data_IF_610757958787
#
_entry.id   IF_610757958787
#
_cell.length_a   1.000
_cell.length_b   1.000
_cell.length_c   1.000
_cell.angle_alpha   90.00
_cell.angle_beta   90.00
_cell.angle_gamma   90.00
#
_symmetry.space_group_name_H-M   'P 1'
#
loop_
_entity.id
_entity.type
_entity.pdbx_description
1 polymer ?
#
# COMPACT_ATOMS: atom_id res chain seq x y z
N UNK A 1 -65.48 41.06 -10.52
CA UNK A 1 -64.34 40.92 -9.46
C UNK A 1 -63.85 39.46 -8.96
N UNK A 2 -63.09 38.79 -9.69
CA UNK A 2 -62.61 37.36 -9.37
C UNK A 2 -61.23 37.83 -9.35
N UNK A 3 -60.26 37.83 -8.03
CA UNK A 3 -58.46 37.68 -7.57
C UNK A 3 -58.56 36.46 -7.38
N UNK A 4 -57.58 35.35 -7.86
CA UNK A 4 -57.30 34.71 -7.53
C UNK A 4 -56.07 34.42 -7.05
N UNK A 5 -55.59 34.63 -5.58
CA UNK A 5 -54.50 34.57 -5.17
C UNK A 5 -53.90 33.34 -4.77
N UNK A 6 -52.67 33.21 -5.32
CA UNK A 6 -51.89 31.88 -5.67
C UNK A 6 -51.60 31.58 -3.46
N UNK A 7 -51.79 30.32 -3.70
CA UNK A 7 -51.32 29.54 -2.46
C UNK A 7 -50.50 28.95 -2.65
N UNK A 8 -49.10 29.13 -2.14
CA UNK A 8 -48.02 28.42 -2.64
C UNK A 8 -48.12 27.01 -1.69
N UNK A 9 -47.97 25.84 -1.90
CA UNK A 9 -47.83 24.99 -0.89
C UNK A 9 -46.20 24.69 -0.59
N UNK A 10 -46.20 24.87 1.02
CA UNK A 10 -45.14 24.81 1.49
C UNK A 10 -44.74 23.03 1.73
N UNK A 11 -44.27 22.54 1.20
CA UNK A 11 -43.55 21.19 1.64
C UNK A 11 -41.77 21.18 2.13
N UNK A 12 -41.83 21.64 3.19
CA UNK A 12 -40.26 21.08 3.48
C UNK A 12 -40.34 19.64 3.92
N UNK A 13 -39.08 19.07 4.17
CA UNK A 13 -38.29 17.55 4.49
C UNK A 13 -38.60 17.07 3.55
N UNK A 14 -37.34 17.26 3.05
CA UNK A 14 -36.13 15.75 3.21
C UNK A 14 -35.33 15.38 2.36
N UNK A 15 -34.30 16.80 2.47
CA UNK A 15 -32.80 16.77 1.75
C UNK A 15 -32.68 15.56 2.41
N UNK A 16 -32.74 13.81 2.08
CA UNK A 16 -31.48 13.43 2.42
C UNK A 16 -30.28 13.59 1.82
N UNK A 17 -29.50 13.66 2.52
CA UNK A 17 -27.83 14.34 2.46
C UNK A 17 -27.81 12.73 2.29
N UNK A 18 -27.84 12.33 0.93
CA UNK A 18 -27.09 11.68 0.66
C UNK A 18 -25.60 12.53 0.11
N UNK A 19 -24.89 12.82 1.06
CA UNK A 19 -23.16 12.87 0.85
C UNK A 19 -22.55 11.78 -0.06
N UNK A 20 -23.21 12.02 -1.30
CA UNK A 20 -21.94 11.16 -2.32
C UNK A 20 -20.72 11.31 -1.41
N UNK A 21 -19.85 10.36 -1.14
CA UNK A 21 -18.71 10.17 -0.48
C UNK A 21 -17.52 10.59 -2.00
N UNK A 22 -17.46 12.39 -1.56
CA UNK A 22 -16.73 13.19 -2.10
C UNK A 22 -15.24 12.39 -2.65
N UNK A 23 -15.62 11.48 -4.19
CA UNK A 23 -14.41 10.67 -4.43
C UNK A 23 -13.68 11.84 -4.14
N UNK A 24 -12.53 11.64 -3.14
CA UNK A 24 -11.06 12.28 -3.38
C UNK A 24 -10.32 12.27 -4.87
N UNK A 25 -10.54 12.94 -6.14
CA UNK A 25 -9.94 13.18 -6.85
C UNK A 25 -8.45 13.40 -6.39
N UNK A 26 -7.70 11.70 -6.21
CA UNK A 26 -6.69 12.17 -6.25
C UNK A 26 -5.89 12.57 -7.36
N UNK A 27 -5.38 14.01 -7.25
CA UNK A 27 -4.92 14.65 -8.18
C UNK A 27 -3.25 14.09 -8.37
N UNK A 28 -3.25 12.93 -9.34
CA UNK A 28 -2.28 12.42 -9.36
C UNK A 28 -1.73 13.97 -10.07
N UNK A 29 -0.78 14.01 -9.31
CA UNK A 29 0.37 14.95 -9.01
C UNK A 29 1.28 14.05 -10.21
N UNK A 30 1.30 14.85 -11.47
CA UNK A 30 2.25 13.79 -12.42
C UNK A 30 3.89 14.35 -12.29
N UNK A 31 4.44 14.14 -11.10
CA UNK A 31 5.75 14.74 -10.94
C UNK A 31 6.53 14.01 -11.68
N UNK A 32 6.82 14.30 -13.19
CA UNK A 32 7.52 14.01 -14.15
C UNK A 32 8.83 14.43 -14.22
N UNK A 33 9.55 14.37 -12.87
CA UNK A 33 10.45 15.54 -12.72
C UNK A 33 12.02 15.43 -12.74
N UNK A 34 13.04 15.75 -13.61
CA UNK A 34 14.36 15.40 -13.33
C UNK A 34 15.03 15.50 -12.09
N UNK A 35 15.22 14.67 -11.28
CA UNK A 35 16.16 13.95 -10.36
C UNK A 35 17.28 15.31 -10.15
N UNK A 36 17.73 15.79 -11.06
CA UNK A 36 18.66 16.78 -10.76
C UNK A 36 17.96 18.38 -10.61
N UNK A 37 16.96 18.49 -10.56
CA UNK A 37 16.30 19.98 -10.32
C UNK A 37 15.52 19.55 -8.46
N UNK A 38 15.63 18.79 -8.59
CA UNK A 38 15.50 18.03 -7.21
C UNK A 38 16.40 18.43 -5.91
N UNK A 39 17.61 18.46 -6.68
CA UNK A 39 19.14 18.76 -5.72
C UNK A 39 19.01 20.28 -5.90
N UNK A 40 18.78 21.04 -6.76
CA UNK A 40 18.76 22.65 -6.63
C UNK A 40 17.46 23.06 -6.18
N UNK A 41 16.60 22.43 -5.22
CA UNK A 41 15.67 22.58 -4.43
C UNK A 41 14.41 23.34 -4.75
N UNK A 42 14.35 23.26 -6.28
CA UNK A 42 12.73 24.10 -6.81
C UNK A 42 11.42 22.93 -6.85
N UNK A 43 11.79 21.92 -6.09
CA UNK A 43 10.38 20.99 -5.80
C UNK A 43 10.04 20.31 -4.33
N UNK A 44 11.22 20.72 -3.87
CA UNK A 44 11.51 20.12 -2.68
C UNK A 44 9.81 20.39 -1.63
N UNK A 45 8.86 21.44 -2.09
CA UNK A 45 7.57 21.67 -1.45
C UNK A 45 6.27 20.75 -2.12
N UNK A 46 6.55 19.95 -3.41
CA UNK A 46 5.67 19.01 -3.91
C UNK A 46 5.99 17.90 -3.40
N UNK A 47 7.21 17.58 -2.19
CA UNK A 47 7.26 16.35 -1.55
C UNK A 47 5.85 15.82 -0.73
N UNK A 48 5.19 15.23 -0.84
CA UNK A 48 4.08 14.82 0.34
C UNK A 48 4.80 14.41 1.20
N UNK A 49 4.51 14.28 2.70
CA UNK A 49 4.65 14.12 3.65
C UNK A 49 4.30 12.91 4.35
N UNK A 50 5.16 11.88 4.42
CA UNK A 50 5.04 10.63 5.23
C UNK A 50 5.21 10.61 6.16
N UNK A 51 4.31 10.13 7.44
CA UNK A 51 4.92 9.43 8.36
C UNK A 51 5.87 8.22 8.23
N UNK A 52 6.18 8.01 9.43
CA UNK A 52 7.26 6.82 9.08
C UNK A 52 6.63 5.36 9.38
N UNK A 53 4.97 5.57 9.86
CA UNK A 53 4.17 4.06 9.24
C UNK A 53 3.93 4.05 8.20
N UNK A 54 3.44 5.18 7.22
CA UNK A 54 3.60 5.05 5.86
C UNK A 54 4.08 5.08 4.63
N UNK A 55 5.89 5.44 5.38
CA UNK A 55 7.02 5.33 4.85
C UNK A 55 7.01 3.80 4.88
N UNK A 56 7.10 2.99 5.98
CA UNK A 56 7.74 1.33 6.10
C UNK A 56 6.38 0.89 5.53
N UNK A 57 5.36 0.58 5.49
CA UNK A 57 4.21 0.10 4.65
C UNK A 57 4.37 0.25 3.22
N UNK A 58 4.56 1.29 2.71
CA UNK A 58 4.46 1.64 1.25
C UNK A 58 6.11 1.09 0.61
N UNK A 59 7.06 0.74 1.64
CA UNK A 59 8.47 0.75 1.06
C UNK A 59 8.65 -0.63 1.21
N UNK A 60 7.77 -1.16 2.04
CA UNK A 60 7.59 -2.78 1.98
C UNK A 60 6.54 -3.36 0.74
N UNK A 61 5.42 -2.70 0.70
CA UNK A 61 4.41 -2.81 -0.27
C UNK A 61 5.06 -3.30 -1.56
N UNK A 62 5.63 -1.67 -2.11
CA UNK A 62 6.26 -1.45 -3.29
C UNK A 62 7.41 -2.55 -3.35
N UNK A 63 8.48 -2.57 -2.51
CA UNK A 63 9.63 -3.19 -2.32
C UNK A 63 10.30 -2.23 -2.86
N UNK A 64 11.90 -2.44 -2.57
CA UNK A 64 12.96 -1.54 -2.65
C UNK A 64 12.97 -1.63 -3.79
N UNK A 65 12.90 -2.29 -4.80
CA UNK A 65 13.28 -2.94 -6.14
C UNK A 65 11.79 -3.23 -6.91
N UNK A 66 11.20 -2.77 -7.65
CA UNK A 66 10.30 -3.81 -8.64
C UNK A 66 9.78 -3.85 -9.15
N UNK A 67 9.82 -5.10 -10.20
CA UNK A 67 9.60 -4.81 -11.88
C UNK A 67 7.84 -4.20 -12.09
N UNK A 68 7.75 -3.87 -13.23
CA UNK A 68 6.85 -3.15 -13.79
C UNK A 68 6.80 -3.73 -15.50
N UNK A 69 5.52 -3.95 -15.46
CA UNK A 69 5.61 -4.47 -16.93
C UNK A 69 5.47 -3.13 -18.06
N UNK A 70 5.02 -2.10 -17.43
CA UNK A 70 5.04 -0.94 -18.64
C UNK A 70 6.42 -0.13 -18.44
N UNK A 71 7.74 -0.13 -17.21
CA UNK A 71 8.52 0.99 -16.82
C UNK A 71 9.70 0.21 -16.87
N UNK A 72 9.41 -1.00 -17.09
CA UNK A 72 10.85 -1.73 -15.92
C UNK A 72 10.86 -1.67 -14.82
N UNK A 73 12.04 -1.93 -14.51
CA UNK A 73 12.77 -2.11 -13.12
C UNK A 73 12.38 -0.89 -12.12
N UNK A 74 11.30 -0.39 -11.31
CA UNK A 74 10.99 0.45 -10.17
C UNK A 74 12.15 0.45 -9.25
N UNK A 75 12.28 1.79 -8.87
CA UNK A 75 13.56 1.60 -7.43
C UNK A 75 12.68 2.86 -6.80
N UNK A 76 12.93 2.46 -5.30
CA UNK A 76 12.33 3.69 -3.90
C UNK A 76 13.61 3.72 -3.34
N UNK A 77 14.10 5.02 -3.91
CA UNK A 77 15.52 5.76 -3.40
C UNK A 77 15.69 7.07 -2.44
N UNK A 78 16.64 7.12 -1.96
CA UNK A 78 16.83 8.76 -0.84
C UNK A 78 17.12 9.49 -2.51
N UNK A 79 16.77 10.55 -2.18
CA UNK A 79 17.06 11.94 -3.50
C UNK A 79 17.84 12.99 -2.85
N UNK A 80 17.52 13.01 -1.73
CA UNK A 80 18.28 14.22 -0.89
C UNK A 80 17.84 13.94 0.71
N UNK A 81 18.56 15.26 1.48
CA UNK A 81 18.21 14.95 2.73
C UNK A 81 18.67 16.30 3.09
N UNK A 82 18.02 16.69 4.34
CA UNK A 82 18.67 18.49 4.51
C UNK A 82 18.09 17.49 6.60
N UNK A 83 17.71 18.99 7.12
CA UNK A 83 18.12 18.77 8.48
C UNK A 83 17.23 17.84 9.15
N UNK A 84 15.74 18.09 8.67
CA UNK A 84 14.50 18.01 8.95
C UNK A 84 13.88 16.44 8.32
N UNK A 85 14.34 16.54 7.00
CA UNK A 85 13.75 15.55 6.43
C UNK A 85 14.39 14.60 5.22
N UNK A 86 14.43 13.73 4.98
CA UNK A 86 14.82 13.03 4.02
C UNK A 86 13.78 12.58 3.28
N UNK A 87 13.91 13.11 1.91
CA UNK A 87 13.36 13.13 0.69
C UNK A 87 13.59 11.76 0.03
N UNK A 88 12.02 10.89 -0.63
CA UNK A 88 12.42 9.27 -1.14
C UNK A 88 11.72 10.39 -2.77
N UNK A 89 12.32 8.95 -3.54
CA UNK A 89 11.64 8.95 -5.02
C UNK A 89 11.37 7.39 -4.63
N UNK A 90 10.19 7.31 -5.73
CA UNK A 90 9.79 6.09 -6.71
C UNK A 90 10.50 6.61 -7.38
N UNK A 91 11.68 5.60 -8.60
CA UNK A 91 11.86 6.62 -10.36
C UNK A 91 11.72 5.28 -11.29
N UNK A 92 11.97 5.25 -12.16
CA UNK A 92 12.23 4.23 -12.82
C UNK A 92 13.37 4.28 -13.59
N UNK A 93 13.63 4.02 -14.47
CA UNK A 93 15.38 3.25 -14.48
C UNK A 93 15.88 4.76 -15.84
N UNK A 94 15.21 5.74 -16.39
CA UNK A 94 15.23 6.64 -17.31
C UNK A 94 14.81 7.83 -15.97
N UNK A 95 15.47 7.83 -15.03
CA UNK A 95 15.39 8.85 -13.99
C UNK A 95 13.78 9.06 -13.67
N UNK A 96 12.69 9.09 -14.51
CA UNK A 96 11.72 10.10 -13.83
C UNK A 96 10.76 9.70 -12.39
N UNK A 97 10.64 10.29 -11.99
CA UNK A 97 9.94 10.47 -10.63
C UNK A 97 8.16 9.67 -10.78
N UNK A 98 8.19 8.92 -10.15
CA UNK A 98 6.70 8.52 -10.26
C UNK A 98 5.34 9.09 -8.98
N UNK A 99 6.61 8.78 -7.48
CA UNK A 99 5.86 9.01 -6.10
C UNK A 99 7.08 9.70 -5.68
N UNK A 100 6.61 11.41 -5.34
CA UNK A 100 7.81 12.19 -4.54
C UNK A 100 7.36 12.15 -2.92
N UNK A 101 8.18 12.10 -1.99
CA UNK A 101 7.63 12.07 -0.88
C UNK A 101 8.84 12.07 0.17
N UNK A 102 8.28 13.25 1.25
CA UNK A 102 9.83 13.01 2.86
C UNK A 102 9.27 12.16 3.97
N UNK A 103 10.27 12.20 4.88
CA UNK A 103 9.77 11.27 5.81
C UNK A 103 10.93 12.14 7.08
N UNK A 104 10.33 12.08 8.19
CA UNK A 104 11.03 13.09 9.47
C UNK A 104 12.15 11.73 9.82
N UNK A 105 13.61 12.85 9.47
CA UNK A 105 14.52 12.30 9.79
C UNK A 105 14.88 11.61 10.81
N UNK A 106 13.70 12.32 12.47
CA UNK A 106 13.58 11.91 13.63
C UNK A 106 13.08 10.85 13.83
N UNK A 107 12.37 10.30 12.96
CA UNK A 107 10.79 9.04 13.05
C UNK A 107 11.89 8.18 12.25
N UNK A 108 12.66 8.45 11.42
CA UNK A 108 13.40 7.33 10.61
C UNK A 108 14.38 6.84 11.83
N UNK A 109 15.19 7.57 12.55
CA UNK A 109 15.98 7.14 13.36
C UNK A 109 15.62 5.59 14.21
N UNK A 110 16.41 4.78 14.11
CA UNK A 110 16.00 3.68 14.50
C UNK A 110 15.07 2.78 14.13
N UNK A 111 14.96 2.64 12.59
CA UNK A 111 13.79 2.24 12.23
C UNK A 111 15.03 1.31 11.19
N UNK A 112 15.21 0.05 11.02
CA UNK A 112 16.20 -0.86 10.32
C UNK A 112 15.23 -1.12 9.11
N UNK A 113 14.72 -0.38 8.26
CA UNK A 113 13.68 -0.30 6.75
C UNK A 113 14.41 -0.62 5.91
N UNK A 114 15.57 -0.79 5.79
CA UNK A 114 16.87 -1.09 4.58
C UNK A 114 16.79 -2.41 4.59
N UNK A 115 16.16 -3.58 5.79
CA UNK A 115 16.76 -4.63 5.65
C UNK A 115 15.34 -5.66 5.65
N UNK A 116 13.77 -4.48 5.39
CA UNK A 116 12.69 -5.18 4.86
C UNK A 116 12.83 -5.15 3.25
N UNK A 117 13.37 -6.58 2.96
CA UNK A 117 12.86 -7.08 1.64
C UNK A 117 11.18 -7.77 1.55
N UNK A 118 10.40 -7.21 0.46
CA UNK A 118 9.25 -7.84 0.45
C UNK A 118 9.05 -9.06 -0.21
N UNK A 119 9.69 -9.91 -0.97
CA UNK A 119 9.47 -11.29 -0.93
C UNK A 119 10.42 -12.11 -0.43
N UNK A 120 11.17 -11.44 0.54
CA UNK A 120 11.84 -12.46 1.60
C UNK A 120 10.91 -12.64 2.44
N UNK A 121 10.28 -11.58 3.30
CA UNK A 121 9.31 -11.39 4.09
C UNK A 121 8.23 -12.35 3.40
N UNK A 122 7.42 -12.11 2.45
CA UNK A 122 6.64 -13.14 2.30
C UNK A 122 6.81 -14.79 2.12
N UNK A 123 7.93 -14.92 1.51
CA UNK A 123 8.66 -16.58 1.25
C UNK A 123 9.07 -17.02 3.02
N UNK A 124 9.41 -16.10 3.49
CA UNK A 124 9.26 -16.40 5.59
C UNK A 124 7.92 -16.82 5.70
N UNK A 125 6.95 -15.88 5.58
CA UNK A 125 5.63 -15.71 6.19
C UNK A 125 4.97 -17.41 5.65
N UNK A 126 4.56 -17.62 4.36
CA UNK A 126 4.76 -18.36 3.71
C UNK A 126 4.55 -19.85 4.55
N UNK A 127 6.39 -19.84 4.63
CA UNK A 127 7.14 -21.30 5.11
C UNK A 127 6.71 -21.14 6.87
N UNK A 128 6.92 -20.37 7.66
CA UNK A 128 6.37 -20.31 9.00
C UNK A 128 5.20 -20.52 9.38
N UNK A 129 4.08 -19.15 9.17
CA UNK A 129 2.93 -19.28 9.31
C UNK A 129 2.09 -19.80 8.87
N UNK A 130 2.38 -20.07 7.37
CA UNK A 130 0.62 -20.94 6.46
C UNK A 130 1.17 -22.85 7.03
N UNK A 131 -0.17 -23.22 7.60
CA UNK A 131 -0.22 -24.35 7.72
C UNK A 131 0.22 -25.69 6.37
N UNK A 132 1.05 -26.78 6.53
CA UNK A 132 1.21 -27.09 5.87
C UNK A 132 0.45 -28.06 4.66
N UNK A 133 -0.70 -28.27 4.81
CA UNK A 133 -1.76 -28.39 4.04
C UNK A 133 -2.33 -27.42 3.38
N UNK A 134 -2.08 -26.25 3.75
CA UNK A 134 -3.16 -25.38 2.82
C UNK A 134 -1.61 -24.77 2.08
N UNK A 135 0.10 -24.68 2.20
CA UNK A 135 0.11 -25.04 1.69
C UNK A 135 1.07 -25.79 0.35
N UNK A 136 0.39 -27.14 0.33
CA UNK A 136 0.21 -28.40 -0.26
C UNK A 136 -1.25 -27.68 -1.42
N UNK A 137 -2.18 -27.07 -0.58
CA UNK A 137 -2.93 -26.60 -1.99
C UNK A 137 -2.81 -25.55 -2.85
N UNK A 138 -1.69 -24.66 -2.37
CA UNK A 138 -0.99 -23.41 -2.79
C UNK A 138 -0.28 -24.12 -4.16
N UNK A 139 0.44 -24.83 -3.75
CA UNK A 139 2.16 -25.65 -4.41
C UNK A 139 1.24 -26.40 -5.19
N UNK A 140 0.24 -27.05 -5.49
CA UNK A 140 -0.25 -28.22 -6.23
C UNK A 140 -1.43 -27.90 -7.26
N UNK A 141 -0.96 -28.34 -8.29
CA UNK A 141 -2.33 -29.11 -9.86
C UNK A 141 -2.74 -29.78 -8.99
N UNK A 142 -3.06 -29.67 -7.55
CA UNK A 142 -3.53 -31.35 -7.38
C UNK A 142 -5.45 -30.91 -6.47
N UNK A 143 -5.63 -30.10 -7.08
CA UNK A 143 -7.57 -29.78 -7.22
C UNK A 143 -7.44 -30.20 -8.75
N UNK A 144 -7.63 -30.93 -9.61
CA UNK A 144 -8.46 -30.68 -10.98
C UNK A 144 -9.91 -29.75 -10.86
N UNK A 145 -9.93 -28.96 -11.67
CA UNK A 145 -10.83 -27.93 -11.50
C UNK A 145 -10.82 -26.83 -10.71
N UNK A 146 -9.68 -26.47 -10.02
CA UNK A 146 -9.31 -25.17 -9.22
C UNK A 146 -8.41 -24.22 -9.88
N UNK A 147 -8.54 -23.30 -9.47
CA UNK A 147 -7.83 -22.27 -9.73
C UNK A 147 -7.67 -20.85 -8.70
N UNK A 148 -6.44 -20.66 -8.26
CA UNK A 148 -6.39 -19.38 -7.41
C UNK A 148 -7.11 -18.08 -7.84
N UNK A 149 -8.20 -18.06 -7.31
CA UNK A 149 -8.58 -16.56 -7.87
C UNK A 149 -8.29 -15.32 -7.09
N UNK A 150 -7.66 -15.40 -6.05
CA UNK A 150 -6.92 -14.25 -5.58
C UNK A 150 -6.43 -14.71 -4.76
N UNK A 151 -5.10 -13.83 -4.15
CA UNK A 151 -3.77 -13.79 -3.17
C UNK A 151 -3.11 -12.42 -3.09
N UNK A 152 -3.13 -12.28 -2.25
CA UNK A 152 -2.61 -10.59 -1.82
C UNK A 152 -1.79 -10.73 -0.06
N UNK A 153 -1.42 -9.86 0.18
CA UNK A 153 -0.37 -9.68 0.93
C UNK A 153 -0.50 -7.90 1.53
N UNK A 154 -1.12 -7.81 2.71
CA UNK A 154 -1.06 -6.58 3.60
C UNK A 154 0.04 -6.04 4.39
N UNK A 155 0.28 -5.20 4.52
CA UNK A 155 1.80 -4.82 5.76
C UNK A 155 1.18 -3.41 6.13
N UNK A 156 1.18 -3.76 7.77
CA UNK A 156 0.61 -2.63 8.79
C UNK A 156 1.36 -2.88 9.55
N UNK A 157 2.23 -1.37 9.82
CA UNK A 157 3.45 -1.19 10.49
C UNK A 157 3.08 -0.61 11.70
N UNK A 158 3.74 -1.11 12.97
CA UNK A 158 3.59 -0.75 14.38
C UNK A 158 4.69 0.24 15.10
N UNK A 159 4.62 1.23 14.61
CA UNK A 159 5.66 2.36 14.71
C UNK A 159 6.12 1.88 16.89
N UNK A 160 5.08 1.99 17.57
CA UNK A 160 5.57 1.74 19.46
C UNK A 160 5.80 0.49 19.43
N UNK A 161 5.26 -0.63 18.56
CA UNK A 161 6.46 -1.48 18.61
C UNK A 161 7.37 -2.12 17.72
N UNK A 162 7.43 -1.51 16.94
CA UNK A 162 8.27 -1.44 15.85
C UNK A 162 8.42 -2.83 15.22
N UNK A 163 7.79 -3.25 14.92
CA UNK A 163 6.73 -4.51 14.31
C UNK A 163 5.97 -4.48 13.24
N UNK A 164 6.04 -5.58 12.26
CA UNK A 164 5.48 -5.16 10.61
C UNK A 164 4.33 -6.17 11.19
N UNK A 165 2.90 -6.11 10.98
CA UNK A 165 2.11 -7.03 10.77
C UNK A 165 1.81 -7.04 8.90
N UNK A 166 2.12 -8.50 9.06
CA UNK A 166 1.64 -9.11 7.82
C UNK A 166 0.35 -10.00 7.79
N UNK A 167 -0.58 -9.63 6.85
CA UNK A 167 -2.39 -10.12 6.22
C UNK A 167 -1.87 -11.10 5.35
N UNK A 168 -2.01 -12.06 5.19
CA UNK A 168 -2.11 -13.06 3.55
C UNK A 168 -3.36 -13.58 3.57
N UNK A 169 -3.96 -13.21 2.46
CA UNK A 169 -5.45 -13.46 2.35
C UNK A 169 -4.81 -14.48 0.48
N UNK A 170 -5.93 -15.41 0.29
CA UNK A 170 -5.93 -16.01 -0.67
C UNK A 170 -7.30 -16.79 -0.51
N UNK A 171 -7.72 -16.73 -2.30
CA UNK A 171 -8.90 -17.65 -2.58
C UNK A 171 -8.25 -18.53 -3.67
N UNK A 172 -9.06 -19.83 -3.31
CA UNK A 172 -9.17 -21.01 -4.33
C UNK A 172 -10.62 -21.00 -4.80
N UNK A 173 -10.97 -20.67 -6.52
CA UNK A 173 -12.11 -21.78 -6.97
C UNK A 173 -12.14 -23.00 -7.80
N UNK A 174 -12.94 -23.79 -7.07
CA UNK A 174 -13.06 -25.11 -6.94
C UNK A 174 -14.31 -25.45 -8.00
N UNK A 175 -14.36 -26.30 -9.07
CA UNK A 175 -15.14 -27.07 -9.75
C UNK A 175 -16.31 -26.14 -10.04
N UNK A 176 -16.44 -25.22 -11.31
CA UNK A 176 -17.54 -24.31 -11.87
C UNK A 176 -17.81 -23.16 -11.09
N UNK A 177 -17.22 -23.18 -9.91
CA UNK A 177 -17.67 -21.86 -8.79
C UNK A 177 -18.58 -22.44 -7.58
N UNK A 178 -18.73 -23.77 -7.67
CA UNK A 178 -19.68 -24.72 -6.74
C UNK A 178 -18.87 -24.53 -5.62
N UNK A 179 -17.38 -24.26 -5.23
CA UNK A 179 -16.98 -23.90 -3.97
C UNK A 179 -15.79 -23.40 -3.86
N UNK A 180 -15.90 -22.55 -3.22
CA UNK A 180 -14.91 -21.20 -2.65
C UNK A 180 -13.87 -21.09 -1.64
N UNK A 181 -12.83 -21.75 -1.52
CA UNK A 181 -11.95 -21.96 -0.06
C UNK A 181 -11.31 -21.01 0.10
N UNK A 182 -11.42 -19.47 0.82
CA UNK A 182 -11.16 -18.53 1.51
C UNK A 182 -10.46 -18.74 2.83
N UNK A 183 -9.00 -18.42 2.53
CA UNK A 183 -8.40 -18.39 3.80
C UNK A 183 -7.52 -16.88 4.02
N UNK A 184 -7.42 -16.93 5.89
CA UNK A 184 -7.03 -15.26 5.62
C UNK A 184 -5.29 -15.58 7.00
N UNK A 185 -4.41 -15.24 7.13
CA UNK A 185 -3.84 -15.35 8.01
C UNK A 185 -3.15 -14.19 8.12
N UNK A 186 -2.90 -13.67 9.84
CA UNK A 186 -2.19 -12.83 10.36
C UNK A 186 -1.29 -13.05 11.05
N UNK A 187 -0.08 -12.31 10.96
CA UNK A 187 1.33 -12.25 11.97
C UNK A 187 2.11 -11.31 12.43
N UNK A 188 2.68 -11.13 13.11
CA UNK A 188 3.45 -9.80 13.48
C UNK A 188 5.04 -9.83 13.19
N UNK A 189 5.66 -9.49 12.72
CA UNK A 189 7.20 -9.86 12.17
C UNK A 189 7.79 -8.71 12.74
N UNK A 190 8.57 -9.20 13.65
CA UNK A 190 9.40 -8.21 14.94
C UNK A 190 10.38 -7.39 14.15
N UNK A 191 11.06 -6.24 13.92
CA UNK A 191 12.43 -6.19 13.62
C UNK A 191 13.57 -6.32 13.75
N UNK A 192 13.43 -6.02 15.35
CA UNK A 192 14.42 -6.68 16.12
C UNK A 192 15.35 -7.71 15.98
N UNK A 193 14.65 -8.80 16.06
CA UNK A 193 14.93 -10.06 16.56
C UNK A 193 14.66 -10.72 14.71
N UNK A 194 13.85 -10.03 13.85
CA UNK A 194 13.85 -10.80 12.44
C UNK A 194 13.16 -12.00 12.38
N UNK A 195 12.13 -11.84 13.52
CA UNK A 195 11.14 -13.36 13.50
C UNK A 195 9.73 -12.88 13.44
N UNK A 196 8.72 -14.12 12.73
CA UNK A 196 7.37 -13.46 13.49
C UNK A 196 6.82 -14.51 14.79
N UNK A 197 6.30 -13.56 15.18
CA UNK A 197 5.81 -13.65 16.24
C UNK A 197 4.72 -14.93 16.29
N UNK A 198 5.02 -15.98 16.98
CA UNK A 198 4.13 -17.47 17.01
C UNK A 198 3.31 -17.03 18.21
#
# INVERSE_FOLDING_TARGET
>A
MYRISLLIPMFVLLCTGYTYAQASASKRIRIYDDTAAIKTGRYLEYAKTFSVKEFVEYYVKEGKVSASKKWGDLYIVPLYKDLSFTFWGRIVPFGHLLHFFKVSNKELEGVDYESLDRDVLKSRFIAEIVPAADKTILGKKGLRNCRTDYEAFDFIYHPEKKQLEMVYHWTIDCSYRLKKLRKHYTSQYDLASKQFVK
#
